data_IF_731832388854
#
_entry.id   IF_731832388854
#
_cell.length_a   1.000
_cell.length_b   1.000
_cell.length_c   1.000
_cell.angle_alpha   90.00
_cell.angle_beta   90.00
_cell.angle_gamma   90.00
#
_symmetry.space_group_name_H-M   'P 1'
#
loop_
_entity.id
_entity.type
_entity.pdbx_description
1 polymer ?
#
# COMPACT_ATOMS: atom_id res chain seq x y z
N UNK A 1 2.70 5.38 11.74
CA UNK A 1 2.08 3.89 11.20
C UNK A 1 1.78 3.60 13.25
N UNK A 2 0.56 3.44 13.31
CA UNK A 2 0.67 3.15 14.70
C UNK A 2 1.29 2.11 15.14
N UNK A 3 0.98 1.01 14.57
CA UNK A 3 1.10 -1.01 14.43
C UNK A 3 2.58 -0.88 14.09
N UNK A 4 3.60 -1.67 14.01
CA UNK A 4 5.10 -1.70 13.84
C UNK A 4 4.89 -3.13 12.80
N UNK A 5 3.80 -3.27 12.27
CA UNK A 5 4.00 -4.28 11.23
C UNK A 5 2.64 -4.69 10.14
N UNK A 6 2.75 -4.92 9.43
CA UNK A 6 1.92 -4.78 8.19
C UNK A 6 0.93 -6.55 7.42
N UNK A 7 -0.42 -6.41 7.39
CA UNK A 7 -0.43 -7.68 6.83
C UNK A 7 0.13 -8.02 5.04
N UNK A 8 0.83 -8.49 5.43
CA UNK A 8 1.16 -8.76 3.70
C UNK A 8 0.39 -8.98 2.33
N UNK A 9 0.54 -9.17 1.04
CA UNK A 9 -0.03 -9.34 0.34
C UNK A 9 -0.12 -11.16 0.33
N UNK A 10 -1.25 -12.11 0.28
CA UNK A 10 -1.31 -13.40 0.22
C UNK A 10 -1.77 -14.53 -0.57
N UNK A 11 -0.98 -14.62 -1.51
CA UNK A 11 -1.09 -14.91 -3.19
C UNK A 11 -2.15 -14.00 -3.61
N UNK A 12 -2.84 -14.21 -5.19
CA UNK A 12 -3.76 -13.34 -5.70
C UNK A 12 -4.91 -13.35 -5.09
N UNK A 13 -5.67 -13.87 -4.25
CA UNK A 13 -6.85 -13.66 -3.41
C UNK A 13 -7.14 -13.83 -2.04
N UNK A 14 -6.38 -14.27 -1.31
CA UNK A 14 -6.76 -14.50 0.32
C UNK A 14 -6.54 -13.35 1.10
N UNK A 15 -5.64 -11.80 0.53
CA UNK A 15 -5.12 -10.97 1.26
C UNK A 15 -6.63 -10.08 0.75
N UNK A 16 -7.11 -9.86 -0.32
CA UNK A 16 -8.23 -9.35 -1.20
C UNK A 16 -9.11 -8.42 -0.16
N UNK A 17 -9.67 -9.09 0.18
CA UNK A 17 -11.09 -8.40 1.50
C UNK A 17 -10.51 -7.84 2.85
N UNK A 18 -9.02 -8.02 3.25
CA UNK A 18 -8.40 -7.98 4.28
C UNK A 18 -8.89 -6.62 5.04
N UNK A 19 -8.58 -5.35 3.98
CA UNK A 19 -8.89 -3.88 4.20
C UNK A 19 -10.13 -3.90 5.30
N UNK A 20 -11.38 -4.81 5.32
CA UNK A 20 -12.19 -4.54 5.73
C UNK A 20 -12.46 -5.48 7.15
N UNK A 21 -11.42 -6.16 7.08
CA UNK A 21 -11.59 -6.67 8.25
C UNK A 21 -10.64 -5.92 9.46
N UNK A 22 -9.06 -5.32 9.01
CA UNK A 22 -8.53 -5.01 10.14
C UNK A 22 -8.31 -3.37 9.83
N UNK A 23 -8.76 -2.59 8.80
CA UNK A 23 -7.99 -1.40 8.58
C UNK A 23 -8.64 -0.18 9.31
N UNK A 24 -9.97 -0.87 10.11
CA UNK A 24 -10.63 0.44 11.41
C UNK A 24 -9.59 -0.37 12.76
N UNK A 25 -8.93 -0.95 13.18
CA UNK A 25 -8.03 -0.73 13.86
C UNK A 25 -6.53 -0.31 13.52
N UNK A 26 -6.61 0.14 12.69
CA UNK A 26 -4.83 1.10 12.25
C UNK A 26 -4.52 0.31 11.49
N UNK A 27 -4.20 -1.33 10.98
CA UNK A 27 -3.68 -2.39 10.67
C UNK A 27 -3.61 -2.37 9.54
N UNK A 28 -2.41 -1.48 8.46
CA UNK A 28 -2.58 -1.85 7.19
C UNK A 28 -2.26 -2.80 6.58
N UNK A 29 -2.70 -3.21 5.09
CA UNK A 29 -2.85 -4.38 4.92
C UNK A 29 -2.34 -4.25 2.59
N UNK A 30 -1.99 -5.70 2.18
CA UNK A 30 -2.16 -4.99 0.76
C UNK A 30 -3.08 -6.35 0.31
N UNK A 31 -4.15 -5.66 -1.10
CA UNK A 31 -4.37 -6.00 -2.07
C UNK A 31 -3.98 -6.53 -2.90
N UNK A 32 -4.23 -7.64 -3.71
CA UNK A 32 -3.42 -7.98 -4.73
C UNK A 32 -4.53 -7.38 -5.97
N UNK A 33 -4.32 -6.78 -6.79
CA UNK A 33 -4.85 -6.00 -8.23
C UNK A 33 -4.18 -6.39 -9.35
N UNK A 34 -3.76 -8.07 -9.57
CA UNK A 34 -3.35 -8.36 -10.96
C UNK A 34 -4.88 -8.96 -11.25
N UNK A 35 -5.59 -9.60 -10.39
CA UNK A 35 -6.58 -10.72 -11.27
C UNK A 35 -7.98 -9.66 -11.20
N UNK A 36 -8.40 -9.10 -12.08
CA UNK A 36 -9.57 -7.50 -12.14
C UNK A 36 -10.91 -8.53 -11.70
N UNK A 37 -10.92 -9.48 -12.24
CA UNK A 37 -12.05 -10.99 -12.39
C UNK A 37 -12.47 -11.18 -11.36
N UNK A 38 -11.75 -11.60 -10.09
CA UNK A 38 -11.64 -11.46 -8.63
C UNK A 38 -12.42 -10.11 -8.10
N UNK A 39 -11.53 -8.96 -8.27
CA UNK A 39 -11.77 -7.87 -7.84
C UNK A 39 -12.94 -7.36 -7.91
N UNK A 40 -13.52 -7.78 -9.53
CA UNK A 40 -15.10 -7.92 -9.96
C UNK A 40 -16.23 -8.29 -9.26
N UNK A 41 -15.75 -9.49 -8.59
CA UNK A 41 -16.03 -10.67 -7.55
C UNK A 41 -16.79 -10.37 -6.49
N UNK A 42 -15.45 -10.02 -5.72
CA UNK A 42 -15.58 -9.04 -4.76
C UNK A 42 -16.31 -7.78 -4.36
N UNK A 43 -15.87 -7.25 -5.20
CA UNK A 43 -16.82 -5.52 -5.47
C UNK A 43 -18.44 -6.22 -6.06
N UNK A 44 -18.55 -7.05 -6.45
CA UNK A 44 -20.35 -7.75 -6.19
C UNK A 44 -20.59 -8.09 -4.98
N UNK A 45 -19.98 -9.00 -4.41
CA UNK A 45 -20.31 -9.76 -3.10
C UNK A 45 -19.90 -8.55 -2.06
N UNK A 46 -19.22 -7.92 -1.47
CA UNK A 46 -19.29 -6.66 -0.85
C UNK A 46 -20.39 -5.51 -0.79
N UNK A 47 -20.73 -5.29 -1.95
CA UNK A 47 -21.66 -4.48 -2.09
C UNK A 47 -22.97 -4.70 -1.81
N UNK A 48 -23.37 -6.18 -2.07
CA UNK A 48 -24.60 -7.09 -1.97
C UNK A 48 -24.85 -6.50 -0.19
N UNK A 49 -24.00 -7.22 0.11
CA UNK A 49 -23.83 -7.35 1.75
C UNK A 49 -23.90 -6.18 2.49
N UNK A 50 -23.45 -4.91 1.82
CA UNK A 50 -23.62 -3.69 2.29
C UNK A 50 -24.77 -2.62 2.00
N UNK A 51 -25.09 -3.00 1.13
CA UNK A 51 -26.47 -2.58 0.20
C UNK A 51 -25.91 -1.42 -0.23
N UNK A 52 -24.73 -1.46 -1.19
CA UNK A 52 -24.03 -0.39 -1.88
C UNK A 52 -24.63 -0.48 -3.65
N UNK A 53 -24.84 0.29 -4.08
CA UNK A 53 -25.10 0.34 -5.84
C UNK A 53 -24.02 -0.66 -6.20
N UNK A 54 -24.29 -1.35 -6.98
CA UNK A 54 -23.31 -2.11 -7.92
C UNK A 54 -24.07 -2.67 -9.33
N UNK A 55 -23.22 -1.77 -10.26
CA UNK A 55 -23.02 -2.18 -12.28
C UNK A 55 -22.05 -3.14 -11.93
N UNK A 56 -22.45 -3.92 -13.18
CA UNK A 56 -21.25 -4.78 -13.40
C UNK A 56 -20.57 -4.59 -14.40
N UNK A 57 -18.90 -4.45 -14.27
CA UNK A 57 -18.10 -3.69 -15.08
C UNK A 57 -18.25 -5.31 -16.29
N UNK A 58 -18.16 -5.06 -17.26
CA UNK A 58 -18.17 -6.56 -18.34
C UNK A 58 -17.24 -6.34 -18.78
N UNK A 59 -16.32 -7.07 -19.37
CA UNK A 59 -14.68 -7.41 -19.42
C UNK A 59 -14.60 -7.12 -20.61
N UNK A 60 -15.25 -6.95 -22.00
CA UNK A 60 -15.82 -6.39 -23.11
C UNK A 60 -15.88 -4.78 -22.94
N UNK A 61 -15.79 -4.35 -21.76
CA UNK A 61 -15.93 -2.83 -21.94
C UNK A 61 -14.46 -2.18 -21.94
N UNK A 62 -14.46 -1.12 -22.62
CA UNK A 62 -13.41 -0.55 -22.76
C UNK A 62 -12.93 0.03 -21.53
N UNK A 63 -11.13 -0.47 -21.60
CA UNK A 63 -10.33 -0.20 -20.44
C UNK A 63 -11.29 -1.17 -18.83
N UNK A 64 -12.21 -2.21 -19.07
CA UNK A 64 -12.65 -2.78 -18.05
C UNK A 64 -12.19 -3.25 -16.95
N UNK A 65 -10.56 -3.61 -17.23
CA UNK A 65 -9.74 -3.91 -15.89
C UNK A 65 -9.67 -2.56 -15.28
N UNK A 66 -8.99 -1.74 -15.57
CA UNK A 66 -8.70 -0.34 -14.62
C UNK A 66 -10.18 0.26 -14.32
N UNK A 67 -10.82 -0.12 -15.05
CA UNK A 67 -12.45 0.89 -14.13
C UNK A 67 -12.71 -1.23 -13.03
N UNK A 68 -12.81 -1.51 -13.09
CA UNK A 68 -13.13 -2.64 -11.83
C UNK A 68 -11.70 -2.51 -10.68
N UNK A 69 -10.89 -2.12 -10.86
CA UNK A 69 -9.50 -2.11 -9.89
C UNK A 69 -10.36 -0.83 -9.38
N UNK A 70 -10.43 -0.02 -9.69
CA UNK A 70 -10.86 1.86 -9.54
C UNK A 70 -11.68 1.51 -8.96
N UNK A 71 -13.07 1.13 -8.99
CA UNK A 71 -14.41 0.83 -8.25
C UNK A 71 -14.01 -0.29 -7.04
N UNK A 72 -13.37 -1.44 -7.06
CA UNK A 72 -13.11 -2.11 -6.26
C UNK A 72 -12.48 -1.58 -5.30
N UNK A 73 -11.46 -0.72 -5.30
CA UNK A 73 -10.79 0.01 -4.48
C UNK A 73 -10.99 1.08 -3.42
N UNK A 74 -12.21 1.68 -4.24
CA UNK A 74 -13.00 3.00 -4.15
C UNK A 74 -14.25 2.09 -2.59
N UNK A 75 -14.84 0.95 -3.58
CA UNK A 75 -15.57 0.69 -2.51
C UNK A 75 -14.95 0.25 -1.09
N UNK A 76 -13.39 -0.46 -1.18
CA UNK A 76 -13.12 -0.60 -0.06
C UNK A 76 -12.24 0.36 0.89
N UNK A 77 -12.68 1.69 0.18
CA UNK A 77 -12.07 3.11 0.94
C UNK A 77 -13.49 3.00 1.37
N UNK A 78 -14.45 3.29 0.96
CA UNK A 78 -15.62 3.94 1.41
C UNK A 78 -16.48 2.96 2.17
N UNK A 79 -16.18 1.60 2.46
CA UNK A 79 -16.90 0.77 3.24
C UNK A 79 -15.69 0.60 4.90
N UNK A 80 -14.18 0.72 4.40
CA UNK A 80 -13.58 1.29 5.45
C UNK A 80 -13.78 2.71 6.11
N UNK A 81 -14.13 3.42 5.68
CA UNK A 81 -14.43 5.17 6.36
C UNK A 81 -15.67 4.99 7.03
N UNK A 82 -16.39 4.13 6.36
CA UNK A 82 -17.93 4.09 7.27
C UNK A 82 -18.35 3.59 8.26
N UNK A 83 -16.79 2.07 8.41
CA UNK A 83 -16.37 1.34 10.01
C UNK A 83 -15.78 2.31 10.89
N UNK A 84 -14.92 2.74 10.71
CA UNK A 84 -14.23 3.62 11.16
C UNK A 84 -15.26 4.96 12.19
N UNK A 85 -16.31 5.47 11.37
CA UNK A 85 -16.88 6.61 11.25
C UNK A 85 -17.93 5.77 13.02
N UNK A 86 -18.49 4.96 12.21
CA UNK A 86 -19.37 3.92 13.24
C UNK A 86 -18.42 4.23 14.73
N UNK A 87 -17.10 3.13 14.84
CA UNK A 87 -16.38 2.51 15.59
C UNK A 87 -16.13 3.72 16.50
N UNK A 88 -15.86 5.51 15.87
CA UNK A 88 -15.83 6.40 16.47
C UNK A 88 -16.89 7.28 17.66
N UNK A 89 -17.94 6.56 17.22
CA UNK A 89 -19.33 7.21 17.73
C UNK A 89 -19.51 6.01 18.93
N UNK A 90 -19.34 5.08 18.87
CA UNK A 90 -18.99 3.61 19.84
C UNK A 90 -18.55 4.27 21.60
N UNK A 91 -18.93 4.18 22.71
CA UNK A 91 -19.04 3.93 24.12
C UNK A 91 -17.57 3.65 24.30
N UNK A 92 -16.88 4.03 25.39
CA UNK A 92 -16.02 3.66 26.06
C UNK A 92 -16.13 2.24 26.89
N UNK A 93 -16.69 1.27 26.28
CA UNK A 93 -17.62 0.05 27.05
C UNK A 93 -16.72 -1.55 26.52
N UNK A 94 -16.37 -2.35 27.54
CA UNK A 94 -15.79 -3.88 27.14
C UNK A 94 -15.91 -4.19 26.18
N UNK A 95 -15.15 -4.98 25.55
CA UNK A 95 -16.05 -5.77 24.24
C UNK A 95 -16.58 -4.91 23.13
N UNK A 96 -16.03 -3.84 22.52
CA UNK A 96 -16.07 -3.11 21.56
C UNK A 96 -15.23 -3.29 20.86
N UNK A 97 -15.00 -2.58 19.17
CA UNK A 97 -14.48 -2.50 18.24
C UNK A 97 -13.66 -1.09 18.39
N UNK A 98 -14.61 0.15 19.18
CA UNK A 98 -13.31 1.10 20.07
C UNK A 98 -12.30 1.02 20.76
N UNK A 99 -12.69 0.11 22.23
CA UNK A 99 -11.61 -0.41 23.22
C UNK A 99 -10.51 -1.52 22.17
N UNK A 100 -11.28 -2.65 21.33
CA UNK A 100 -10.30 -3.40 20.63
C UNK A 100 -9.25 -2.57 19.99
N UNK A 101 -9.44 -1.32 18.99
CA UNK A 101 -8.27 -0.23 18.62
C UNK A 101 -7.27 -0.41 19.73
N UNK A 102 -7.97 0.39 20.79
CA UNK A 102 -6.11 0.56 21.58
C UNK A 102 -5.80 -0.38 22.58
N UNK A 103 -6.80 -1.43 22.51
CA UNK A 103 -5.96 -3.21 23.27
C UNK A 103 -5.10 -3.75 22.08
N UNK A 104 -4.95 -3.70 20.90
CA UNK A 104 -4.41 -4.09 19.45
C UNK A 104 -3.17 -3.55 19.51
N UNK A 105 -3.21 -2.22 19.93
CA UNK A 105 -2.25 -1.10 19.68
C UNK A 105 -0.68 -1.81 20.44
N UNK A 106 0.58 -1.33 20.38
CA UNK A 106 1.57 -1.87 20.80
C UNK A 106 1.90 -1.24 22.12
N UNK A 107 2.48 -1.81 23.41
CA UNK A 107 1.89 -1.76 24.56
C UNK A 107 2.93 -0.33 25.02
N UNK A 108 3.91 -0.07 24.35
CA UNK A 108 5.03 1.27 24.55
C UNK A 108 4.06 2.06 23.81
N UNK A 109 3.17 2.20 22.77
CA UNK A 109 2.49 3.38 22.13
C UNK A 109 1.69 4.63 23.47
N UNK A 110 2.30 5.57 22.60
CA UNK A 110 1.62 6.48 23.47
C UNK A 110 0.07 6.77 23.00
N UNK A 111 -0.78 6.23 22.48
CA UNK A 111 -2.02 6.14 22.58
C UNK A 111 -3.07 5.13 23.09
N UNK A 112 -2.16 3.67 23.60
CA UNK A 112 -2.18 2.56 24.36
C UNK A 112 -1.92 2.97 25.61
N UNK A 113 -0.63 3.96 25.71
CA UNK A 113 -0.89 4.61 27.59
C UNK A 113 -1.75 5.37 27.56
N UNK A 114 -2.07 6.47 26.64
CA UNK A 114 -3.25 7.35 27.05
C UNK A 114 -4.57 6.19 27.05
N UNK A 115 -5.00 5.59 26.87
CA UNK A 115 -5.94 4.45 26.84
C UNK A 115 -5.99 4.04 27.93
N UNK A 116 -5.08 3.26 28.47
CA UNK A 116 -4.72 2.85 29.93
C UNK A 116 -5.24 3.77 30.92
N UNK A 117 -4.39 4.56 30.90
CA UNK A 117 -4.76 5.90 31.80
C UNK A 117 -6.27 6.10 32.07
N UNK A 118 -6.75 6.69 30.54
CA UNK A 118 -8.21 6.97 30.57
C UNK A 118 -9.51 5.93 31.53
N UNK A 119 -8.71 4.79 31.13
CA UNK A 119 -9.63 3.81 32.00
C UNK A 119 -9.72 3.67 33.85
N UNK A 120 -8.31 4.05 34.29
CA UNK A 120 -8.49 4.17 35.52
C UNK A 120 -8.93 5.50 36.43
N UNK A 121 -9.50 6.20 35.39
CA UNK A 121 -9.88 7.91 35.84
C UNK A 121 -11.38 7.56 36.61
N UNK A 122 -11.91 8.54 37.48
CA UNK A 122 -13.22 8.38 37.66
C UNK A 122 -14.21 8.90 36.73
N UNK A 123 -15.17 8.91 36.74
CA UNK A 123 -16.26 9.63 35.69
C UNK A 123 -15.93 10.66 36.13
N UNK A 124 -15.86 12.02 34.96
CA UNK A 124 -15.35 13.47 35.04
C UNK A 124 -15.08 14.05 33.52
N UNK A 125 -15.05 15.40 33.92
CA UNK A 125 -14.41 15.66 32.70
C UNK A 125 -13.17 15.24 32.32
N UNK A 126 -12.30 15.00 33.00
CA UNK A 126 -10.49 14.74 32.80
C UNK A 126 -11.01 13.56 31.52
N UNK A 127 -11.29 12.51 32.22
CA UNK A 127 -12.20 11.16 31.33
C UNK A 127 -12.82 11.71 30.30
N UNK A 128 -13.69 12.65 30.32
CA UNK A 128 -14.21 13.19 28.82
C UNK A 128 -13.39 13.34 28.01
N UNK A 129 -12.56 14.32 28.34
CA UNK A 129 -11.51 15.15 27.51
C UNK A 129 -10.46 14.24 26.61
N UNK A 130 -10.26 13.11 27.73
CA UNK A 130 -8.84 12.24 27.24
C UNK A 130 -9.93 11.10 26.44
N UNK A 131 -10.90 10.79 26.64
CA UNK A 131 -12.23 10.13 25.48
C UNK A 131 -12.06 10.43 24.34
N UNK A 132 -12.45 11.87 24.12
CA UNK A 132 -12.69 12.99 22.78
C UNK A 132 -10.96 12.84 22.28
N UNK A 133 -10.09 13.35 23.00
CA UNK A 133 -8.47 13.09 22.44
C UNK A 133 -8.19 11.71 21.43
N UNK A 134 -8.41 10.70 22.06
CA UNK A 134 -8.33 9.21 22.12
C UNK A 134 -8.97 8.80 20.84
N UNK A 135 -10.70 9.01 20.25
CA UNK A 135 -11.46 9.24 19.49
C UNK A 135 -10.80 10.08 17.93
N UNK A 136 -10.20 11.36 18.70
CA UNK A 136 -9.65 12.05 17.07
C UNK A 136 -8.23 11.59 16.59
N UNK A 137 -7.85 11.06 17.28
CA UNK A 137 -6.25 10.34 17.73
C UNK A 137 -6.76 8.74 16.86
N UNK A 138 -7.29 8.51 16.61
CA UNK A 138 -7.77 7.22 15.80
C UNK A 138 -7.42 7.60 14.26
N UNK A 139 -6.50 6.59 13.98
CA UNK A 139 -6.02 6.74 12.37
C UNK A 139 -6.53 5.23 11.57
N UNK A 140 -6.87 5.10 10.74
CA UNK A 140 -6.92 4.27 9.41
C UNK A 140 -5.48 3.10 8.99
N UNK A 141 -5.82 1.90 8.98
CA UNK A 141 -4.87 1.16 8.34
C UNK A 141 -5.24 1.38 6.49
N UNK A 142 -3.52 1.54 6.38
CA UNK A 142 -3.84 1.53 4.72
C UNK A 142 -4.27 0.14 3.92
N UNK A 143 -4.23 0.79 3.09
CA UNK A 143 -5.00 -0.44 1.62
C UNK A 143 -4.28 -0.39 0.69
N UNK A 144 -3.02 -0.72 0.87
CA UNK A 144 -1.63 -0.88 0.07
C UNK A 144 -2.38 -1.74 -1.55
N UNK A 145 -1.78 -1.85 -2.65
CA UNK A 145 -2.44 -2.74 -3.40
C UNK A 145 -0.60 -3.28 -3.95
N UNK A 146 -0.80 -4.70 -4.24
CA UNK A 146 0.23 -5.26 -5.24
C UNK A 146 0.05 -5.69 -6.95
N UNK A 147 1.05 -5.10 -7.42
CA UNK A 147 0.81 -5.60 -8.76
C UNK A 147 2.09 -6.52 -8.39
N UNK A 148 2.23 -7.32 -10.56
CA UNK A 148 3.36 -8.14 -10.53
C UNK A 148 3.68 -7.59 -11.74
N UNK A 149 4.80 -7.29 -11.99
CA UNK A 149 5.45 -6.28 -13.08
C UNK A 149 6.27 -7.26 -13.66
N UNK A 150 6.40 -8.31 -14.02
CA UNK A 150 6.73 -9.62 -14.60
C UNK A 150 5.92 -10.22 -15.52
N UNK A 151 4.91 -10.30 -15.29
CA UNK A 151 3.75 -11.02 -15.50
C UNK A 151 3.06 -10.63 -16.33
N UNK A 152 3.10 -9.37 -17.05
CA UNK A 152 2.64 -8.35 -17.96
C UNK A 152 2.05 -9.15 -19.11
N UNK A 153 0.56 -9.14 -18.83
CA UNK A 153 0.21 -9.73 -20.31
C UNK A 153 -0.24 -8.92 -21.14
N UNK A 154 -0.21 -8.76 -22.71
CA UNK A 154 -0.91 -8.27 -23.64
C UNK A 154 -2.55 -8.77 -23.33
N UNK A 155 -3.41 -7.54 -23.81
CA UNK A 155 -4.42 -7.84 -23.80
C UNK A 155 -5.62 -7.85 -24.90
N UNK A 156 -6.32 -8.60 -25.76
CA UNK A 156 -7.10 -8.81 -26.78
C UNK A 156 -8.58 -8.78 -26.78
N UNK A 157 -9.36 -8.27 -27.90
CA UNK A 157 -10.53 -8.24 -27.65
C UNK A 157 -11.07 -8.85 -29.14
N UNK A 158 -11.70 -10.24 -29.40
CA UNK A 158 -12.07 -10.81 -30.28
C UNK A 158 -11.05 -10.67 -31.23
N UNK A 159 -9.29 -11.30 -31.05
CA UNK A 159 -8.27 -11.15 -31.37
C UNK A 159 -7.42 -10.09 -31.76
N UNK A 160 -8.25 -9.11 -31.56
CA UNK A 160 -7.93 -7.76 -31.90
C UNK A 160 -6.78 -7.15 -30.49
N UNK A 161 -5.54 -6.96 -31.00
CA UNK A 161 -4.71 -5.93 -29.74
C UNK A 161 -5.10 -4.65 -29.42
N UNK A 162 -5.07 -5.06 -27.91
CA UNK A 162 -5.79 -3.73 -27.27
C UNK A 162 -5.32 -2.60 -26.51
N UNK A 163 -3.73 -2.76 -27.19
CA UNK A 163 -2.77 -1.33 -27.35
C UNK A 163 -1.88 -1.73 -26.18
N UNK A 164 -0.40 -1.08 -25.78
CA UNK A 164 0.14 -1.24 -24.81
C UNK A 164 -0.16 -1.10 -23.70
N UNK A 165 -0.82 0.02 -23.58
CA UNK A 165 -1.57 0.57 -22.87
C UNK A 165 -2.78 -0.09 -21.41
N UNK A 166 -3.00 -1.24 -22.29
CA UNK A 166 -4.15 -2.36 -21.97
C UNK A 166 -3.64 -3.96 -21.50
N UNK A 167 -2.44 -3.53 -21.73
CA UNK A 167 -1.36 -4.81 -20.55
C UNK A 167 -1.63 -4.67 -19.14
N UNK A 168 -2.21 -6.17 -18.77
CA UNK A 168 -2.65 -6.63 -17.26
C UNK A 168 -1.97 -5.15 -16.11
N UNK A 169 -0.35 -4.99 -16.11
CA UNK A 169 0.40 -4.13 -15.45
C UNK A 169 -0.04 -3.26 -15.74
N UNK A 170 -0.25 -2.22 -16.59
CA UNK A 170 -0.34 -1.02 -17.25
C UNK A 170 -1.49 -0.50 -16.77
N UNK A 171 -3.08 -1.42 -17.07
CA UNK A 171 -4.19 -1.63 -16.57
C UNK A 171 -4.16 -1.57 -15.30
N UNK A 172 -3.70 -2.23 -14.35
CA UNK A 172 -3.90 -2.43 -12.72
C UNK A 172 -3.38 -0.91 -12.28
N UNK A 173 -2.07 -0.65 -12.96
CA UNK A 173 -1.64 0.42 -12.36
C UNK A 173 -2.20 1.72 -12.56
N UNK A 174 -3.18 2.15 -13.75
CA UNK A 174 -4.11 2.96 -14.04
C UNK A 174 -5.19 3.14 -13.06
N UNK A 175 -6.11 1.42 -12.80
CA UNK A 175 -7.03 1.34 -11.72
C UNK A 175 -6.58 2.21 -10.34
N UNK A 176 -5.33 1.73 -9.90
CA UNK A 176 -4.99 1.90 -8.68
C UNK A 176 -4.85 3.72 -8.67
N UNK A 177 -4.24 4.24 -10.08
CA UNK A 177 -3.69 5.79 -9.95
C UNK A 177 -5.18 6.34 -9.39
N UNK A 178 -6.48 5.97 -10.74
CA UNK A 178 -7.89 6.86 -10.44
C UNK A 178 -8.60 6.22 -9.14
N UNK A 179 -7.96 5.49 -8.36
CA UNK A 179 -8.90 5.04 -7.05
C UNK A 179 -8.79 6.61 -5.84
N UNK A 180 -9.37 6.67 -5.16
CA UNK A 180 -9.55 7.34 -4.20
C UNK A 180 -8.23 7.36 -3.12
N UNK A 181 -7.72 6.29 -3.15
CA UNK A 181 -6.78 5.49 -2.06
C UNK A 181 -5.45 6.60 -2.19
N UNK A 182 -5.43 7.15 -0.60
CA UNK A 182 -3.94 7.65 -0.09
C UNK A 182 -3.01 6.60 0.27
N UNK A 183 -2.79 5.36 -0.81
CA UNK A 183 -1.90 4.62 -0.45
C UNK A 183 -0.55 3.73 -1.25
N UNK A 184 0.12 2.71 -0.94
CA UNK A 184 1.10 2.73 -1.80
C UNK A 184 1.03 1.39 -2.97
N UNK A 185 1.35 1.32 -4.14
CA UNK A 185 1.84 0.11 -4.83
C UNK A 185 2.91 -0.40 -4.37
N UNK A 186 3.12 -1.65 -3.84
CA UNK A 186 3.70 -3.33 -3.68
C UNK A 186 4.05 -3.33 -5.66
N UNK A 187 4.95 -2.87 -5.78
CA UNK A 187 5.92 -3.05 -6.90
C UNK A 187 6.76 -5.17 -6.93
N UNK A 188 6.05 -5.77 -7.09
CA UNK A 188 6.34 -7.33 -7.29
C UNK A 188 6.94 -7.98 -8.54
N UNK A 189 8.40 -8.63 -8.22
CA UNK A 189 8.65 -9.05 -9.28
C UNK A 189 9.45 -8.82 -10.52
N UNK A 190 10.42 -7.26 -10.19
CA UNK A 190 11.60 -7.28 -11.01
C UNK A 190 10.87 -5.69 -11.88
N UNK A 191 12.25 -5.56 -12.86
CA UNK A 191 12.07 -4.52 -13.64
C UNK A 191 11.63 -4.48 -15.03
N UNK A 192 10.45 -3.52 -15.05
CA UNK A 192 9.39 -3.41 -15.57
C UNK A 192 9.31 -1.83 -16.81
N UNK A 193 10.70 -1.34 -17.55
CA UNK A 193 10.42 -0.30 -17.61
C UNK A 193 9.20 0.62 -18.63
N UNK A 194 8.19 -0.20 -18.93
CA UNK A 194 6.91 0.19 -19.92
C UNK A 194 6.15 0.40 -18.57
N UNK A 195 5.94 -0.17 -17.74
CA UNK A 195 5.05 0.11 -16.63
C UNK A 195 5.89 1.34 -15.62
N UNK A 196 7.03 1.62 -15.62
CA UNK A 196 7.96 2.59 -14.83
C UNK A 196 7.51 4.06 -15.64
N UNK A 197 7.92 4.10 -17.18
CA UNK A 197 7.48 5.10 -17.62
C UNK A 197 5.54 5.36 -17.79
N UNK A 198 4.76 4.23 -17.95
CA UNK A 198 3.23 4.86 -17.39
C UNK A 198 3.24 5.06 -16.31
N UNK A 199 3.75 4.77 -15.34
CA UNK A 199 3.34 5.42 -14.37
C UNK A 199 3.82 7.61 -13.73
N UNK A 200 4.90 7.68 -14.88
CA UNK A 200 5.19 8.87 -14.74
C UNK A 200 4.20 9.95 -15.24
N UNK A 201 2.88 9.29 -16.14
CA UNK A 201 1.43 10.29 -16.54
C UNK A 201 0.74 10.64 -15.37
N UNK A 202 0.61 9.79 -14.45
CA UNK A 202 -0.50 10.12 -13.25
C UNK A 202 0.65 11.10 -11.92
N UNK A 203 -0.29 12.08 -12.30
CA UNK A 203 0.03 13.40 -10.90
C UNK A 203 0.42 12.78 -9.61
N UNK A 204 -0.35 12.06 -8.99
CA UNK A 204 -0.33 11.48 -7.53
C UNK A 204 0.75 10.73 -7.57
N UNK A 205 1.47 10.25 -7.97
CA UNK A 205 2.93 9.75 -7.74
C UNK A 205 3.88 10.46 -7.39
N UNK A 206 3.81 11.96 -7.47
CA UNK A 206 4.37 13.20 -7.80
C UNK A 206 4.43 13.61 -6.47
N UNK A 207 5.15 14.70 -5.38
CA UNK A 207 5.05 15.24 -4.68
C UNK A 207 3.85 16.34 -4.85
N UNK A 208 2.99 16.42 -4.07
CA UNK A 208 2.08 17.04 -3.60
C UNK A 208 2.63 18.67 -2.96
N UNK A 209 1.55 19.59 -2.91
CA UNK A 209 2.09 21.51 -2.42
C UNK A 209 2.22 21.13 -0.86
N UNK A 210 1.88 20.11 -0.61
CA UNK A 210 2.33 19.76 0.78
C UNK A 210 3.61 18.81 1.06
N UNK A 211 4.32 18.25 0.37
CA UNK A 211 5.11 17.44 0.24
C UNK A 211 4.61 16.45 0.07
N UNK A 212 3.55 15.32 0.07
CA UNK A 212 3.05 14.99 0.73
C UNK A 212 3.03 13.77 -1.05
N UNK A 213 3.46 12.29 -1.09
CA UNK A 213 3.51 11.58 -2.29
C UNK A 213 1.85 11.00 -1.98
N UNK A 214 0.65 10.97 -2.50
CA UNK A 214 -0.36 9.98 -2.48
C UNK A 214 -0.40 8.59 -3.03
N UNK A 215 -0.06 8.39 -4.19
CA UNK A 215 0.35 7.25 -4.57
C UNK A 215 1.84 6.52 -4.32
N UNK A 216 2.17 6.07 -3.44
CA UNK A 216 3.74 5.84 -2.46
C UNK A 216 4.22 4.67 -3.36
N UNK A 217 5.52 4.52 -3.45
CA UNK A 217 6.41 2.99 -4.06
C UNK A 217 6.69 2.16 -3.53
N UNK A 218 6.51 0.89 -3.23
CA UNK A 218 7.48 -0.03 -2.09
C UNK A 218 7.63 -0.90 -3.64
N UNK A 219 9.12 -0.74 -3.43
CA UNK A 219 10.01 -1.95 -3.79
C UNK A 219 10.04 -3.10 -3.06
N UNK A 220 9.61 -4.35 -3.10
CA UNK A 220 9.74 -5.72 -2.81
C UNK A 220 11.20 -6.50 -2.96
N UNK A 221 11.70 -6.51 -2.66
CA UNK A 221 13.46 -6.94 -2.98
C UNK A 221 14.13 -8.32 -2.60
N UNK A 222 14.63 -8.97 -3.34
CA UNK A 222 15.60 -9.89 -2.74
C UNK A 222 16.53 -9.91 -2.53
N UNK A 223 17.28 -8.81 -3.19
CA UNK A 223 18.75 -8.41 -3.10
C UNK A 223 19.09 -7.09 -3.30
N UNK A 224 20.24 -6.27 -2.67
CA UNK A 224 20.57 -4.74 -3.02
C UNK A 224 20.92 -4.52 -4.23
N UNK A 225 21.33 -5.00 -5.06
CA UNK A 225 22.08 -4.53 -6.62
C UNK A 225 20.81 -4.44 -7.54
N UNK A 226 19.50 -5.47 -7.29
CA UNK A 226 18.11 -5.51 -8.21
C UNK A 226 17.66 -4.13 -7.62
N UNK A 227 17.09 -4.08 -6.44
CA UNK A 227 16.80 -2.87 -5.76
C UNK A 227 17.66 -1.53 -6.31
N UNK A 228 18.74 -1.09 -6.24
CA UNK A 228 19.08 -0.25 -6.25
C UNK A 228 18.79 0.21 -7.71
N UNK A 229 19.40 -0.91 -8.70
CA UNK A 229 18.84 -0.56 -10.40
C UNK A 229 17.72 -0.08 -10.54
N UNK A 230 16.75 -0.77 -10.26
CA UNK A 230 15.33 -0.68 -10.01
C UNK A 230 14.95 1.02 -9.00
N UNK A 231 15.23 1.24 -8.40
CA UNK A 231 15.27 2.49 -7.92
C UNK A 231 15.45 3.47 -8.22
N UNK A 232 17.06 3.58 -9.10
CA UNK A 232 17.67 4.41 -10.02
C UNK A 232 16.50 4.85 -11.48
N UNK A 233 15.95 3.73 -11.51
CA UNK A 233 15.44 4.01 -12.74
C UNK A 233 14.35 4.33 -12.31
N UNK A 234 13.71 4.61 -11.54
CA UNK A 234 11.99 5.20 -10.82
C UNK A 234 12.83 6.57 -10.41
N UNK A 235 13.55 7.09 -9.77
CA UNK A 235 14.30 8.08 -9.33
C UNK A 235 14.36 9.02 -10.79
N UNK A 236 15.23 8.48 -11.56
CA UNK A 236 15.47 9.31 -13.03
C UNK A 236 14.21 9.72 -13.61
N UNK A 237 12.82 9.15 -13.37
CA UNK A 237 11.56 9.37 -13.86
C UNK A 237 11.01 10.00 -12.59
N UNK A 238 11.79 10.82 -11.83
CA UNK A 238 10.90 11.50 -10.50
C UNK A 238 10.01 10.88 -9.79
N UNK A 239 9.64 9.25 -9.83
CA UNK A 239 8.85 8.79 -8.97
C UNK A 239 10.21 8.20 -7.77
N UNK A 240 9.29 8.55 -6.57
CA UNK A 240 10.39 8.28 -5.10
C UNK A 240 9.70 6.93 -5.26
N UNK A 241 11.12 5.99 -4.47
CA UNK A 241 10.74 4.57 -3.63
C UNK A 241 10.49 5.61 -2.48
N UNK A 242 9.54 5.23 -1.67
CA UNK A 242 9.33 5.64 -0.29
C UNK A 242 9.41 4.44 0.92
N UNK A 243 9.77 3.27 0.11
CA UNK A 243 10.23 1.80 0.71
C UNK A 243 10.77 1.03 -0.04
N UNK A 244 11.79 -0.03 0.49
CA UNK A 244 12.13 -0.86 0.08
C UNK A 244 11.42 -2.32 1.36
N UNK A 245 11.25 -3.25 0.61
CA UNK A 245 10.51 -3.74 1.77
C UNK A 245 11.13 -5.22 1.19
N UNK A 246 12.35 -5.77 2.23
CA UNK A 246 13.21 -6.98 1.79
C UNK A 246 12.21 -8.26 2.30
N UNK A 247 12.43 -9.00 1.16
CA UNK A 247 11.79 -10.56 1.20
C UNK A 247 13.03 -11.70 0.82
N UNK A 248 12.71 -12.64 1.99
CA UNK A 248 13.25 -13.95 1.86
C UNK A 248 13.40 -14.59 -0.11
N UNK A 249 14.19 -14.27 -0.59
CA UNK A 249 14.25 -15.44 -1.84
C UNK A 249 13.83 -16.71 -1.44
N UNK A 250 14.29 -17.16 -0.50
CA UNK A 250 14.10 -18.40 -0.02
C UNK A 250 12.70 -19.14 0.46
N UNK A 251 12.26 -18.39 1.06
CA UNK A 251 10.81 -18.79 1.58
C UNK A 251 9.22 -17.66 1.10
N UNK A 252 9.53 -17.14 0.30
CA UNK A 252 8.31 -16.78 -0.58
C UNK A 252 7.72 -18.17 -1.48
N UNK A 253 6.51 -18.63 -0.44
CA UNK A 253 5.81 -19.97 -1.15
C UNK A 253 5.56 -19.55 -2.32
N UNK A 254 5.55 -21.15 -3.08
CA UNK A 254 4.83 -21.20 -4.43
C UNK A 254 5.70 -21.34 -5.59
N UNK A 255 7.18 -20.90 -5.38
CA UNK A 255 7.73 -20.42 -6.69
C UNK A 255 8.73 -21.71 -6.55
N UNK A 256 9.39 -22.25 -7.16
CA UNK A 256 10.46 -23.64 -7.40
C UNK A 256 11.89 -21.91 -7.44
N UNK A 257 12.90 -22.33 -6.35
CA UNK A 257 13.79 -21.51 -6.22
C UNK A 257 14.76 -21.06 -8.17
N UNK A 258 14.81 -20.35 -8.40
CA UNK A 258 15.70 -20.19 -9.88
C UNK A 258 17.28 -19.78 -9.26
N UNK A 259 17.52 -19.84 -8.25
CA UNK A 259 18.79 -19.98 -7.93
C UNK A 259 19.69 -20.28 -6.30
N UNK A 260 20.23 -20.47 -5.76
CA UNK A 260 20.50 -20.75 -4.47
C UNK A 260 20.18 -19.50 -3.23
N UNK A 261 20.10 -18.77 -3.92
CA UNK A 261 19.44 -17.93 -2.97
C UNK A 261 20.65 -17.16 -1.98
N UNK A 262 19.94 -15.91 -1.32
CA UNK A 262 21.13 -15.40 -0.45
C UNK A 262 20.04 -15.76 0.98
N UNK A 263 20.46 -16.38 1.91
CA UNK A 263 20.23 -15.78 3.02
C UNK A 263 19.96 -14.69 3.51
N UNK A 264 18.44 -14.05 4.43
CA UNK A 264 17.97 -12.92 4.58
C UNK A 264 19.14 -11.97 5.28
N UNK A 265 19.59 -12.28 6.29
CA UNK A 265 20.45 -11.81 7.40
C UNK A 265 21.84 -10.99 6.16
N UNK A 266 22.49 -11.29 5.22
CA UNK A 266 23.41 -10.77 4.28
C UNK A 266 22.75 -10.09 3.48
N UNK A 267 21.62 -9.66 3.09
CA UNK A 267 20.89 -8.72 2.26
C UNK A 267 20.47 -7.66 3.46
N UNK A 268 20.00 -8.16 4.76
CA UNK A 268 19.82 -6.76 5.81
C UNK A 268 21.31 -6.26 6.16
N UNK A 269 21.67 -6.73 6.05
CA UNK A 269 23.44 -6.49 6.40
C UNK A 269 23.79 -4.82 5.18
N UNK A 270 23.63 -5.78 4.09
CA UNK A 270 23.96 -4.79 2.71
C UNK A 270 23.85 -3.26 3.22
N UNK A 271 22.16 -3.68 2.88
CA UNK A 271 20.98 -2.23 2.84
C UNK A 271 21.63 -1.55 4.42
N UNK A 272 21.45 -2.14 5.68
CA UNK A 272 21.87 -1.50 7.11
C UNK A 272 23.10 -0.78 6.44
N UNK A 273 24.25 -1.22 5.98
CA UNK A 273 25.49 -0.55 5.42
C UNK A 273 25.42 0.48 4.56
N UNK A 274 24.70 0.37 3.70
CA UNK A 274 24.98 1.27 2.45
C UNK A 274 23.57 2.02 2.09
N UNK A 275 22.67 2.04 3.63
CA UNK A 275 21.40 3.28 3.74
C UNK A 275 21.19 4.24 3.11
N UNK A 276 22.05 4.97 3.81
CA UNK A 276 22.65 6.29 3.61
C UNK A 276 22.85 6.58 2.41
N UNK A 277 23.83 6.49 1.72
CA UNK A 277 24.17 5.93 0.31
C UNK A 277 23.46 6.08 -0.44
N UNK A 278 22.58 4.37 -0.14
CA UNK A 278 21.47 4.43 -1.22
C UNK A 278 20.04 5.59 -1.14
N UNK A 279 20.26 6.31 -0.03
CA UNK A 279 19.33 7.25 -0.07
C UNK A 279 20.01 8.71 -0.56
N UNK A 280 21.06 8.93 -0.51
CA UNK A 280 21.32 10.12 -0.83
C UNK A 280 21.76 10.01 -2.52
N UNK A 281 21.95 9.04 -3.15
CA UNK A 281 22.38 8.56 -4.36
C UNK A 281 20.65 8.67 -5.37
N UNK A 282 19.70 8.44 -4.93
CA UNK A 282 18.53 8.19 -5.27
C UNK A 282 17.85 9.48 -5.36
N UNK A 283 18.41 10.29 -3.73
CA UNK A 283 17.57 11.80 -3.79
C UNK A 283 18.35 12.96 -4.88
N UNK A 284 19.34 12.75 -5.12
CA UNK A 284 20.21 13.35 -6.12
C UNK A 284 19.56 13.32 -7.41
N UNK A 285 19.53 12.00 -7.76
CA UNK A 285 18.42 11.58 -9.07
C UNK A 285 16.97 12.05 -9.62
N UNK A 286 16.54 11.86 -8.11
CA UNK A 286 15.02 12.31 -8.24
C UNK A 286 15.09 13.67 -8.18
N UNK A 287 16.08 14.43 -7.85
CA UNK A 287 15.56 16.25 -7.75
C UNK A 287 15.81 16.73 -8.82
N UNK A 288 16.72 16.19 -9.74
CA UNK A 288 17.35 16.59 -10.88
C UNK A 288 16.16 16.58 -12.13
N UNK A 289 15.74 14.95 -11.53
CA UNK A 289 14.10 14.50 -12.82
C UNK A 289 13.08 15.51 -12.16
N UNK A 290 12.78 15.85 -11.20
CA UNK A 290 11.99 16.78 -10.58
C UNK A 290 11.89 18.09 -11.56
N UNK A 291 12.94 18.51 -11.54
CA UNK A 291 13.65 19.91 -11.78
C UNK A 291 13.48 20.09 -13.18
N UNK A 292 13.61 18.76 -13.97
CA UNK A 292 13.36 18.48 -15.66
C UNK A 292 12.18 18.81 -16.22
N UNK A 293 11.18 18.25 -14.91
CA UNK A 293 9.53 18.32 -15.32
C UNK A 293 9.58 19.48 -14.99
N UNK A 294 9.76 20.22 -14.43
CA UNK A 294 9.01 21.76 -13.82
C UNK A 294 8.35 21.57 -12.35
N UNK A 295 8.62 20.65 -11.56
CA UNK A 295 7.93 20.24 -10.78
C UNK A 295 8.69 20.89 -9.25
N UNK A 296 7.55 21.59 -8.59
CA UNK A 296 8.25 22.08 -7.46
C UNK A 296 8.59 21.24 -6.13
N UNK A 297 9.67 20.43 -5.83
CA UNK A 297 9.94 20.30 -4.46
C UNK A 297 9.21 21.45 -3.27
N UNK A 298 8.49 21.14 -2.17
CA UNK A 298 8.47 21.33 -0.86
C UNK A 298 8.98 21.12 0.37
N UNK A 299 9.21 22.34 0.78
CA UNK A 299 10.32 22.37 1.65
C UNK A 299 9.88 21.36 2.83
N UNK A 300 8.79 20.98 3.14
CA UNK A 300 7.77 19.96 4.30
C UNK A 300 8.03 18.46 3.07
N UNK A 301 8.92 18.30 1.97
CA UNK A 301 8.96 17.09 1.70
C UNK A 301 10.24 16.27 2.55
N UNK A 302 9.74 15.33 3.18
CA UNK A 302 10.89 14.41 3.77
C UNK A 302 10.84 13.16 3.04
N UNK A 303 12.40 13.36 2.87
CA UNK A 303 13.01 12.07 1.83
C UNK A 303 12.97 10.59 2.79
N UNK A 304 11.80 10.49 3.42
CA UNK A 304 12.25 9.49 4.40
C UNK A 304 11.75 8.40 3.75
N UNK A 305 13.35 7.71 3.92
CA UNK A 305 13.25 6.12 2.97
C UNK A 305 12.84 5.17 4.27
N UNK A 306 11.62 3.90 3.45
CA UNK A 306 11.64 3.33 4.67
C UNK A 306 12.32 2.34 4.22
N UNK A 307 13.00 0.57 5.25
CA UNK A 307 13.88 -0.58 4.84
C UNK A 307 13.10 -1.07 5.96
N UNK A 308 12.15 -1.91 5.40
CA UNK A 308 10.85 -3.04 5.84
C UNK A 308 11.55 -4.58 5.72
N UNK A 309 11.08 -5.33 6.35
CA UNK A 309 11.03 -6.47 6.11
C UNK A 309 9.77 -7.34 6.23
N UNK A 310 10.09 -8.47 4.93
CA UNK A 310 8.87 -9.32 5.45
C UNK A 310 8.45 -10.55 5.15
N UNK A 311 8.40 -11.50 6.12
CA UNK A 311 8.76 -12.98 6.11
C UNK A 311 10.43 -13.37 6.51
N UNK A 312 10.12 -14.44 6.05
CA UNK A 312 11.48 -15.72 6.75
C UNK A 312 12.04 -15.87 7.84
N UNK A 313 11.69 -17.20 7.84
CA UNK A 313 12.54 -17.82 9.38
C UNK A 313 13.94 -18.08 8.82
N UNK A 314 14.68 -17.48 10.21
CA UNK A 314 16.26 -17.51 9.50
C UNK A 314 16.80 -16.30 9.95
N UNK A 315 16.76 -16.21 11.36
CA UNK A 315 17.86 -15.87 12.31
C UNK A 315 19.02 -15.98 12.18
#
# INVERSE_FOLDING_TARGET
>A
MQHTFHIPVLGLGYSIDTPLKVARFGISSVVSIVDDELTERMRKYHSEINHETYQFIKKSDLNSRSERITAYLNLLAKLVNKQVSEMKQMSFEEDNDLCRYFELLPDQSDLNTKYRHMQHLPIGTEKHFLQWELKRSITTGGIDVNIMSKVDKANYLNDVYLGDDNTDALAAIRGFANSILNSAVVISAGLNPRLFSYMEEFNDFYPGQDGEIKKRIILKVSDYRSALIQAKVLAKKGLWVSEFRIESGLNCGGHAFATEGFLLGPILQEFKDNRLSLKDELLELYINALQRKEIKLHQSFKSAQKITVQGGIGT
#
